data_IF_875180535498
#
_entry.id   IF_875180535498
#
_cell.length_a   1.000
_cell.length_b   1.000
_cell.length_c   1.000
_cell.angle_alpha   90.00
_cell.angle_beta   90.00
_cell.angle_gamma   90.00
#
_symmetry.space_group_name_H-M   'P 1'
#
loop_
_entity.id
_entity.type
_entity.pdbx_description
1 polymer ?
#
# COMPACT_ATOMS: atom_id res chain seq x y z
N UNK A 1 -1.23 2.01 21.71
CA UNK A 1 -2.24 3.36 20.88
C UNK A 1 -2.45 3.37 19.31
N UNK A 2 -1.33 3.15 18.79
CA UNK A 2 -1.39 2.71 17.72
C UNK A 2 -2.22 1.57 16.98
N UNK A 3 -2.50 0.28 17.25
CA UNK A 3 -3.11 -0.30 16.58
C UNK A 3 -4.73 -0.30 16.56
N UNK A 4 -4.94 0.76 17.79
CA UNK A 4 -6.68 1.01 18.18
C UNK A 4 -6.81 2.28 17.43
N UNK A 5 -5.82 3.28 16.97
CA UNK A 5 -6.43 4.45 16.06
C UNK A 5 -6.21 3.20 14.47
N UNK A 6 -5.23 2.62 13.80
CA UNK A 6 -5.43 1.95 12.60
C UNK A 6 -6.99 1.33 12.62
N UNK A 7 -7.34 0.79 13.13
CA UNK A 7 -8.78 -0.19 13.31
C UNK A 7 -9.70 0.77 13.08
N UNK A 8 -9.69 1.85 13.99
CA UNK A 8 -10.84 3.07 14.01
C UNK A 8 -10.89 3.68 12.57
N UNK A 9 -9.74 3.53 11.82
CA UNK A 9 -9.46 4.44 10.57
C UNK A 9 -9.73 3.50 9.55
N UNK A 10 -9.71 2.03 9.56
CA UNK A 10 -10.21 1.20 8.72
C UNK A 10 -11.90 0.96 8.75
N UNK A 11 -12.37 1.31 9.85
CA UNK A 11 -13.52 1.38 9.99
C UNK A 11 -14.37 2.87 8.78
N UNK A 12 -13.45 3.85 8.83
CA UNK A 12 -13.82 4.98 8.04
C UNK A 12 -13.94 5.09 6.73
N UNK A 13 -12.68 4.10 6.36
CA UNK A 13 -13.04 3.72 4.70
C UNK A 13 -14.20 3.17 3.63
N UNK A 14 -14.22 3.52 2.80
CA UNK A 14 -14.85 2.73 1.69
C UNK A 14 -14.75 1.71 1.59
N UNK A 15 -15.95 0.44 1.24
CA UNK A 15 -15.50 -0.69 1.27
C UNK A 15 -14.47 -1.10 0.29
N UNK A 16 -14.87 -0.39 -0.98
CA UNK A 16 -13.83 -0.73 -2.28
C UNK A 16 -12.37 0.15 -1.44
N UNK A 17 -12.13 0.61 -0.91
CA UNK A 17 -11.09 1.18 -0.11
C UNK A 17 -10.36 0.14 0.62
N UNK A 18 -11.32 -0.31 1.84
CA UNK A 18 -10.63 -1.63 2.60
C UNK A 18 -10.33 -2.74 1.55
N UNK A 19 -10.92 -3.40 0.38
CA UNK A 19 -10.56 -4.12 -0.17
C UNK A 19 -9.67 -4.28 -1.27
N UNK A 20 -9.19 -2.67 -1.49
CA UNK A 20 -8.10 -2.67 -1.71
C UNK A 20 -6.72 -2.60 -1.49
N UNK A 21 -7.09 -2.18 -0.05
CA UNK A 21 -5.87 -2.12 0.93
C UNK A 21 -5.57 -3.47 1.09
N UNK A 22 -6.74 -4.51 1.43
CA UNK A 22 -6.45 -5.55 1.94
C UNK A 22 -5.57 -6.47 0.84
N UNK A 23 -6.28 -6.18 -0.37
CA UNK A 23 -5.78 -7.02 -1.60
C UNK A 23 -4.37 -6.27 -1.63
N UNK A 24 -3.42 -5.07 -1.56
CA UNK A 24 -2.72 -4.95 -1.73
C UNK A 24 -1.57 -5.39 -0.47
N UNK A 25 -2.12 -5.43 0.83
CA UNK A 25 -1.29 -6.30 1.77
C UNK A 25 -1.63 -7.74 1.49
N UNK A 26 -2.35 -8.47 1.06
CA UNK A 26 -2.05 -9.73 0.92
C UNK A 26 -0.98 -9.99 -0.32
N UNK A 27 -0.76 -9.24 -1.24
CA UNK A 27 -0.05 -9.13 -1.97
C UNK A 27 1.70 -8.76 -1.31
N UNK A 28 1.43 -7.82 -0.64
CA UNK A 28 3.08 -7.44 0.28
C UNK A 28 3.45 -9.00 1.27
N UNK A 29 2.47 -9.54 1.49
CA UNK A 29 2.41 -10.76 2.46
C UNK A 29 2.70 -11.96 1.58
N UNK A 30 3.02 -12.29 0.49
CA UNK A 30 3.14 -12.92 -0.46
C UNK A 30 4.53 -13.12 -0.84
N UNK A 31 4.89 -11.56 -0.75
CA UNK A 31 5.93 -11.31 -1.43
C UNK A 31 6.72 -11.22 -0.45
N UNK A 32 6.70 -11.31 0.61
CA UNK A 32 7.68 -11.38 2.11
C UNK A 32 7.75 -12.93 1.73
N UNK A 33 6.77 -13.65 2.01
CA UNK A 33 7.29 -15.31 1.91
C UNK A 33 7.77 -15.41 1.14
N UNK A 34 8.18 -14.94 -0.56
CA UNK A 34 8.80 -15.40 -1.30
C UNK A 34 10.17 -15.18 -1.11
N UNK A 35 10.44 -13.50 -0.56
CA UNK A 35 11.52 -13.11 0.52
C UNK A 35 12.09 -13.93 0.93
N UNK A 36 11.59 -14.57 1.96
CA UNK A 36 11.86 -15.73 2.81
C UNK A 36 11.98 -16.78 2.32
N UNK A 37 11.70 -17.55 1.23
CA UNK A 37 12.03 -18.86 0.87
C UNK A 37 13.70 -18.35 0.06
N UNK A 38 13.18 -17.40 -0.44
CA UNK A 38 14.85 -17.42 -1.09
C UNK A 38 15.72 -17.23 -0.51
N UNK A 39 15.66 -17.02 1.21
CA UNK A 39 16.63 -16.72 2.12
C UNK A 39 16.92 -18.18 2.85
N UNK A 40 16.02 -18.84 2.58
CA UNK A 40 16.07 -20.82 2.97
C UNK A 40 17.15 -21.25 1.96
N UNK A 41 17.06 -20.95 0.40
CA UNK A 41 17.08 -21.72 -0.47
C UNK A 41 18.66 -21.16 -0.17
N UNK A 42 18.92 -19.91 -0.11
CA UNK A 42 20.50 -19.63 -0.10
C UNK A 42 21.20 -20.42 0.81
N UNK A 43 20.56 -20.90 1.96
CA UNK A 43 21.52 -21.04 3.12
C UNK A 43 21.21 -22.57 3.00
N UNK A 44 20.27 -22.90 2.26
CA UNK A 44 20.62 -25.02 1.94
C UNK A 44 21.84 -24.68 1.12
N UNK A 45 21.76 -23.96 0.13
CA UNK A 45 23.12 -23.86 -0.80
C UNK A 45 24.17 -23.79 -0.08
N UNK A 46 24.53 -23.12 0.83
CA UNK A 46 26.09 -22.85 1.67
C UNK A 46 26.15 -23.72 2.43
N UNK A 47 25.30 -24.82 2.84
CA UNK A 47 25.17 -25.90 3.98
C UNK A 47 25.71 -27.10 3.67
N UNK A 48 25.38 -27.72 2.55
CA UNK A 48 25.24 -28.47 1.36
C UNK A 48 26.37 -28.91 0.60
N UNK A 49 26.99 -27.58 -0.11
CA UNK A 49 27.91 -28.06 -0.85
C UNK A 49 28.77 -26.57 -0.79
N UNK A 50 30.33 -27.08 -0.74
CA UNK A 50 31.38 -25.30 -0.15
C UNK A 50 31.59 -24.92 -1.64
N UNK A 51 30.68 -24.32 -2.27
CA UNK A 51 31.11 -23.04 -3.17
C UNK A 51 32.38 -23.53 -4.18
N UNK A 52 32.39 -24.44 -4.77
CA UNK A 52 33.74 -24.60 -5.24
C UNK A 52 33.50 -25.11 -6.80
N UNK A 53 31.89 -25.22 -6.77
CA UNK A 53 31.19 -25.05 -8.17
C UNK A 53 30.78 -23.76 -8.70
N UNK A 54 31.52 -23.30 -9.87
CA UNK A 54 31.26 -22.02 -10.78
C UNK A 54 29.48 -21.74 -11.16
N UNK A 55 29.26 -22.98 -11.02
CA UNK A 55 27.03 -23.04 -11.60
C UNK A 55 26.46 -22.37 -9.95
N UNK A 56 26.58 -22.98 -9.02
CA UNK A 56 26.20 -22.53 -7.98
C UNK A 56 26.25 -21.67 -7.06
N UNK A 57 27.53 -20.75 -7.52
CA UNK A 57 27.88 -19.47 -7.13
C UNK A 57 27.23 -18.89 -8.35
N UNK A 58 26.91 -18.63 -9.39
CA UNK A 58 26.18 -18.27 -10.17
C UNK A 58 24.77 -18.31 -9.62
N UNK A 59 24.22 -19.45 -9.54
CA UNK A 59 22.76 -19.62 -8.62
C UNK A 59 22.74 -18.57 -7.23
N UNK A 60 23.91 -18.61 -6.92
CA UNK A 60 23.50 -17.68 -5.26
C UNK A 60 23.53 -16.56 -5.56
N UNK A 61 24.26 -15.96 -6.68
CA UNK A 61 24.39 -14.68 -7.27
C UNK A 61 23.01 -14.12 -7.85
N UNK A 62 22.22 -14.90 -8.71
CA UNK A 62 21.05 -14.77 -9.42
C UNK A 62 19.70 -14.78 -8.00
N UNK A 63 19.92 -15.57 -6.98
CA UNK A 63 19.13 -15.61 -5.81
C UNK A 63 18.87 -14.11 -5.11
N UNK A 64 20.39 -13.61 -5.00
CA UNK A 64 20.87 -11.59 -4.42
C UNK A 64 20.11 -11.35 -5.34
N UNK A 65 20.15 -10.98 -6.38
CA UNK A 65 19.55 -10.13 -7.08
C UNK A 65 18.14 -10.36 -7.42
N UNK A 66 17.19 -11.63 -7.61
CA UNK A 66 15.81 -11.80 -7.13
C UNK A 66 15.53 -11.39 -5.89
N UNK A 67 16.03 -11.36 -4.96
CA UNK A 67 15.89 -10.88 -3.57
C UNK A 67 15.76 -9.20 -3.86
N UNK A 68 16.87 -8.86 -3.99
CA UNK A 68 16.94 -7.10 -3.98
C UNK A 68 15.51 -6.87 -5.07
N UNK A 69 15.17 -7.45 -5.65
CA UNK A 69 14.11 -6.73 -7.17
C UNK A 69 12.34 -7.48 -6.15
N UNK A 70 12.35 -8.05 -5.26
CA UNK A 70 11.90 -8.68 -4.47
C UNK A 70 11.43 -7.58 -3.60
N UNK A 71 12.47 -7.30 -2.38
CA UNK A 71 12.66 -6.26 -1.63
C UNK A 71 12.02 -4.91 -2.37
N UNK A 72 12.62 -4.48 -3.27
CA UNK A 72 12.35 -3.26 -4.17
C UNK A 72 10.66 -3.18 -4.08
N UNK A 73 10.02 -4.53 -4.60
CA UNK A 73 8.72 -4.92 -5.55
C UNK A 73 8.02 -4.33 -3.90
N UNK A 74 8.06 -4.92 -2.87
CA UNK A 74 7.74 -4.92 -1.56
C UNK A 74 7.55 -3.80 -1.14
N UNK A 75 8.82 -2.86 -1.11
CA UNK A 75 8.70 -1.42 -0.72
C UNK A 75 7.53 -0.23 -1.52
N UNK A 76 7.54 -0.52 -2.94
CA UNK A 76 6.80 -0.28 -3.99
C UNK A 76 5.08 -0.54 -3.46
N UNK A 77 4.61 -1.79 -3.24
CA UNK A 77 3.41 -1.97 -2.97
C UNK A 77 3.40 -1.11 -1.40
N UNK A 78 4.14 -1.44 -0.43
CA UNK A 78 3.89 -0.88 0.84
C UNK A 78 4.01 0.40 0.62
N UNK A 79 4.38 1.28 -0.12
CA UNK A 79 4.41 2.98 -0.72
C UNK A 79 2.85 3.24 -0.96
N UNK A 80 2.29 2.28 -2.12
CA UNK A 80 0.79 2.35 -2.61
C UNK A 80 0.03 2.21 -1.41
N UNK A 81 0.09 1.28 -0.31
CA UNK A 81 -1.19 1.41 0.40
C UNK A 81 -0.79 2.68 1.10
N UNK A 82 0.30 3.22 1.61
CA UNK A 82 0.19 4.53 2.65
C UNK A 82 -0.41 6.07 1.76
N UNK A 83 -0.13 5.71 0.42
CA UNK A 83 -0.71 6.68 -0.17
C UNK A 83 -2.39 6.57 -0.71
N UNK A 84 -2.80 5.61 -0.60
CA UNK A 84 -4.28 5.10 -0.27
C UNK A 84 -4.72 5.36 0.73
N UNK A 85 -4.08 4.97 2.17
CA UNK A 85 -4.50 5.50 3.26
C UNK A 85 -4.57 7.01 3.70
N UNK A 86 -3.21 7.38 3.37
CA UNK A 86 -2.89 9.30 3.39
C UNK A 86 -4.28 9.95 2.45
N UNK A 87 -5.13 9.74 1.39
CA UNK A 87 -5.84 9.79 0.53
C UNK A 87 -7.16 9.61 1.15
N UNK A 88 -7.55 8.72 1.97
CA UNK A 88 -8.76 8.53 2.13
C UNK A 88 -8.60 9.29 3.67
N UNK A 89 -7.84 9.51 4.36
CA UNK A 89 -7.49 10.36 5.42
C UNK A 89 -7.68 11.65 5.18
N UNK A 90 -7.65 12.25 4.03
CA UNK A 90 -7.59 13.42 3.66
C UNK A 90 -8.84 13.86 2.75
N UNK A 91 -9.32 12.62 2.62
CA UNK A 91 -11.03 12.91 2.06
C UNK A 91 -11.98 13.19 3.45
N UNK A 92 -11.49 12.28 4.65
CA UNK A 92 -12.81 12.40 5.69
C UNK A 92 -12.47 13.55 6.36
N UNK A 93 -11.07 14.15 6.45
CA UNK A 93 -10.93 15.37 7.19
C UNK A 93 -11.47 16.28 6.06
N UNK A 94 -11.31 16.89 5.06
CA UNK A 94 -11.79 17.86 4.00
C UNK A 94 -13.60 17.74 4.00
N UNK A 95 -14.12 16.54 3.86
CA UNK A 95 -15.91 16.39 3.84
C UNK A 95 -16.45 17.40 4.85
N UNK A 96 -16.51 17.35 6.31
CA UNK A 96 -16.51 18.52 7.33
C UNK A 96 -15.94 19.86 6.66
N UNK A 97 -15.03 20.45 6.24
CA UNK A 97 -14.51 21.61 6.12
C UNK A 97 -15.70 22.01 4.58
N UNK A 98 -15.91 21.41 3.69
CA UNK A 98 -16.91 21.40 2.56
C UNK A 98 -18.32 21.64 3.33
N UNK A 99 -18.81 20.75 4.42
CA UNK A 99 -20.08 20.92 5.17
C UNK A 99 -20.34 21.95 5.68
N UNK A 100 -19.24 22.79 6.07
CA UNK A 100 -19.02 24.25 6.82
C UNK A 100 -19.17 25.28 6.00
N UNK A 101 -18.16 24.98 5.25
CA UNK A 101 -18.46 26.22 3.44
C UNK A 101 -19.67 25.92 3.24
N UNK A 102 -20.48 24.97 3.09
CA UNK A 102 -21.91 25.01 2.16
C UNK A 102 -22.92 25.74 3.40
N UNK A 103 -22.79 25.56 4.89
CA UNK A 103 -23.32 26.12 5.60
C UNK A 103 -23.36 27.48 5.51
N UNK A 104 -22.66 27.45 5.14
CA UNK A 104 -21.79 29.39 5.70
C UNK A 104 -22.30 30.12 4.34
N UNK A 105 -22.70 29.22 3.47
CA UNK A 105 -22.88 30.12 1.81
C UNK A 105 -24.15 31.06 1.81
N UNK A 106 -24.22 32.16 2.10
CA UNK A 106 -25.38 32.69 2.13
C UNK A 106 -26.35 32.36 0.81
N UNK A 107 -28.07 32.42 1.32
CA UNK A 107 -28.59 31.49 -0.14
C UNK A 107 -28.52 31.70 -1.41
N UNK A 108 -27.92 33.12 -1.82
CA UNK A 108 -28.16 34.13 -2.70
C UNK A 108 -27.11 32.99 -4.07
N UNK A 109 -25.81 32.45 -2.94
CA UNK A 109 -25.15 31.78 -3.89
C UNK A 109 -25.50 30.67 -3.80
N UNK A 110 -26.22 30.24 -3.52
CA UNK A 110 -26.86 28.41 -3.83
C UNK A 110 -27.45 27.82 -4.94
N UNK A 111 -28.00 29.13 -5.76
CA UNK A 111 -28.41 28.85 -6.67
C UNK A 111 -27.34 29.02 -8.14
N UNK A 112 -26.14 29.52 -7.96
CA UNK A 112 -25.25 29.60 -8.26
C UNK A 112 -24.33 28.57 -8.72
N UNK A 113 -24.17 28.03 -7.72
CA UNK A 113 -23.35 26.56 -7.20
C UNK A 113 -24.18 25.01 -7.65
N UNK A 114 -24.99 25.13 -7.50
CA UNK A 114 -25.81 23.26 -7.92
C UNK A 114 -25.77 24.32 -9.97
N UNK A 115 -26.18 25.66 -10.50
CA UNK A 115 -25.99 25.66 -11.97
C UNK A 115 -24.75 25.27 -12.57
N UNK A 116 -23.01 25.46 -11.73
CA UNK A 116 -21.84 25.52 -12.17
C UNK A 116 -21.76 23.64 -12.65
N UNK A 117 -22.73 22.81 -11.23
CA UNK A 117 -22.25 21.55 -10.54
C UNK A 117 -23.18 20.72 -12.11
N UNK A 118 -24.16 21.41 -12.62
CA UNK A 118 -25.17 20.04 -13.80
C UNK A 118 -24.17 20.69 -14.93
N UNK A 119 -23.42 21.33 -15.14
CA UNK A 119 -22.39 21.38 -16.27
C UNK A 119 -21.31 20.95 -15.93
N UNK A 120 -20.61 20.24 -15.73
CA UNK A 120 -20.28 19.10 -15.91
C UNK A 120 -20.52 17.93 -15.54
#
# INVERSE_FOLDING_TARGET
MKRKNQEKERKMFSLRSRMYIWWLNCKIDRIARDIHSTFVDESYLLRHDPLRNPEKMAEKERLLDLRRELVLYKRRQEFKVEREVRKQRLKVQSAPLLLILLHHLPSDASLTFLSLLDCC
#
